data_IF_587643446088
#
_entry.id   IF_587643446088
#
_cell.length_a   1.000
_cell.length_b   1.000
_cell.length_c   1.000
_cell.angle_alpha   90.00
_cell.angle_beta   90.00
_cell.angle_gamma   90.00
#
_symmetry.space_group_name_H-M   'P 1'
#
loop_
_entity.id
_entity.type
_entity.pdbx_description
1 polymer ?
#
# COMPACT_ATOMS: atom_id res chain seq x y z
N UNK A 1 -10.61 -2.00 14.25
CA UNK A 1 -10.24 -2.67 13.16
C UNK A 1 -9.79 -2.18 11.68
N UNK A 2 -8.21 -2.47 11.29
CA UNK A 2 -8.18 -2.06 9.96
C UNK A 2 -8.76 -2.46 8.66
N UNK A 3 -9.80 -3.26 8.68
CA UNK A 3 -10.30 -4.08 7.62
C UNK A 3 -12.09 -3.76 7.55
N UNK A 4 -11.81 -3.30 6.37
CA UNK A 4 -13.18 -2.59 6.46
C UNK A 4 -14.76 -4.45 6.37
N UNK A 5 -15.06 -4.11 7.75
CA UNK A 5 -16.08 -5.28 7.99
C UNK A 5 -17.59 -5.76 7.28
N UNK A 6 -17.93 -6.91 6.90
CA UNK A 6 -18.34 -7.26 6.44
C UNK A 6 -19.84 -6.80 6.88
N UNK A 7 -20.71 -6.13 6.25
CA UNK A 7 -22.46 -5.99 6.98
C UNK A 7 -23.20 -6.78 6.74
N UNK A 8 -23.28 -8.01 5.24
CA UNK A 8 -23.96 -8.49 5.04
C UNK A 8 -24.40 -9.11 3.61
N UNK A 9 -24.94 -9.99 3.08
CA UNK A 9 -25.27 -9.94 1.65
C UNK A 9 -26.55 -9.47 1.14
N UNK A 10 -27.19 -9.15 0.68
CA UNK A 10 -28.60 -8.34 0.31
C UNK A 10 -29.09 -9.86 -0.44
N UNK A 11 -30.01 -10.89 -0.54
CA UNK A 11 -30.54 -11.06 -1.48
C UNK A 11 -31.25 -10.55 -2.44
N UNK A 12 -30.94 -10.67 -3.83
CA UNK A 12 -31.53 -10.27 -4.74
C UNK A 12 -32.09 -11.36 -6.09
N UNK A 13 -33.12 -11.45 -6.22
CA UNK A 13 -34.20 -12.24 -6.81
C UNK A 13 -33.68 -12.21 -8.53
N UNK A 14 -32.27 -11.95 -8.84
CA UNK A 14 -31.71 -12.48 -10.22
C UNK A 14 -29.85 -12.31 -10.42
N UNK A 15 -29.65 -13.77 -10.45
CA UNK A 15 -27.92 -13.59 -11.05
C UNK A 15 -26.99 -12.94 -10.31
N UNK A 16 -27.48 -12.01 -9.36
CA UNK A 16 -26.31 -11.10 -8.54
C UNK A 16 -26.19 -10.83 -7.29
N UNK A 17 -24.81 -11.07 -6.52
CA UNK A 17 -24.51 -10.72 -5.53
C UNK A 17 -24.32 -9.49 -4.97
N UNK A 18 -24.80 -8.44 -4.01
CA UNK A 18 -24.64 -7.10 -3.39
C UNK A 18 -23.83 -7.42 -1.69
N UNK A 19 -22.69 -6.95 -1.44
CA UNK A 19 -21.87 -6.94 -0.48
C UNK A 19 -22.31 -5.70 0.11
N UNK A 20 -22.58 -5.19 1.25
CA UNK A 20 -22.97 -4.01 1.77
C UNK A 20 -21.58 -4.10 3.00
N UNK A 21 -20.60 -3.23 2.92
CA UNK A 21 -19.65 -2.40 3.56
C UNK A 21 -19.60 -1.43 4.37
N UNK A 22 -18.94 -1.22 5.16
CA UNK A 22 -18.58 -0.03 6.24
C UNK A 22 -18.18 1.34 4.91
N UNK A 23 -19.09 2.25 5.16
CA UNK A 23 -19.13 3.68 4.30
C UNK A 23 -17.35 4.39 4.59
N UNK A 24 -16.56 4.19 4.40
CA UNK A 24 -15.28 5.05 3.99
C UNK A 24 -15.57 6.30 3.57
N UNK A 25 -14.45 7.54 4.08
CA UNK A 25 -14.71 9.06 3.53
C UNK A 25 -14.24 9.37 2.22
N UNK A 26 -12.91 8.03 1.79
CA UNK A 26 -12.03 8.49 0.57
C UNK A 26 -11.33 7.37 0.66
N UNK A 27 -11.19 7.16 -0.05
CA UNK A 27 -9.68 6.11 -0.58
C UNK A 27 -8.24 6.97 -0.63
N UNK A 28 -7.52 6.25 -0.65
CA UNK A 28 -5.73 6.55 -0.53
C UNK A 28 -5.56 7.66 -1.84
N UNK A 29 -5.98 6.50 -2.44
CA UNK A 29 -5.49 7.55 -4.15
C UNK A 29 -6.04 8.54 -4.12
N UNK A 30 -7.46 8.79 -4.27
CA UNK A 30 -7.97 9.89 -4.13
C UNK A 30 -7.68 10.99 -3.21
N UNK A 31 -7.25 10.33 -2.14
CA UNK A 31 -6.45 11.27 -0.64
C UNK A 31 -5.57 12.30 -1.34
N UNK A 32 -4.86 11.22 -1.47
CA UNK A 32 -3.34 11.96 -1.83
C UNK A 32 -2.79 12.60 -3.27
N UNK A 33 -3.80 12.21 -4.30
CA UNK A 33 -4.21 12.93 -5.40
C UNK A 33 -4.96 14.37 -5.21
N UNK A 34 -5.51 14.39 -4.50
CA UNK A 34 -6.06 16.05 -4.01
C UNK A 34 -5.60 16.82 -3.30
N UNK A 35 -4.56 16.28 -2.15
CA UNK A 35 -3.99 16.86 -0.86
C UNK A 35 -2.69 17.27 -0.98
N UNK A 36 -1.79 16.07 -2.16
CA UNK A 36 -0.56 16.19 -2.35
C UNK A 36 -0.14 14.75 -1.36
N UNK A 37 1.20 14.40 -1.91
CA UNK A 37 1.61 13.24 -0.73
C UNK A 37 1.86 13.88 0.85
N UNK A 38 1.98 12.88 1.85
CA UNK A 38 1.79 12.77 3.11
C UNK A 38 3.31 13.60 3.74
N UNK A 39 3.44 13.96 4.53
CA UNK A 39 4.78 14.34 5.19
C UNK A 39 5.10 12.66 5.65
N UNK A 40 6.36 12.69 6.24
CA UNK A 40 6.72 11.53 6.72
C UNK A 40 6.46 10.94 8.12
N UNK A 41 5.66 12.31 8.71
CA UNK A 41 4.99 11.56 9.91
C UNK A 41 3.71 11.12 9.94
N UNK A 42 2.90 11.74 8.87
CA UNK A 42 1.59 11.28 9.24
C UNK A 42 1.77 9.81 7.98
N UNK A 43 3.00 9.69 7.13
CA UNK A 43 2.91 8.55 6.45
C UNK A 43 3.21 7.54 7.35
N UNK A 44 4.06 7.47 8.30
CA UNK A 44 4.70 6.43 9.61
C UNK A 44 3.00 5.99 10.27
N UNK A 45 2.58 6.79 10.17
CA UNK A 45 1.00 6.84 11.37
C UNK A 45 0.15 5.89 10.47
N UNK A 46 -0.05 6.96 9.08
CA UNK A 46 -1.12 5.65 8.11
C UNK A 46 -0.69 4.69 7.91
N UNK A 47 0.75 4.18 7.48
CA UNK A 47 1.64 3.10 6.97
C UNK A 47 1.46 1.90 8.12
N UNK A 48 1.77 2.18 9.45
CA UNK A 48 1.61 1.68 10.40
C UNK A 48 -0.05 0.78 10.87
N UNK A 49 -0.67 1.60 10.47
CA UNK A 49 -2.27 1.44 10.05
C UNK A 49 -2.29 0.10 9.01
N UNK A 50 -2.00 0.51 7.98
CA UNK A 50 -2.09 -0.30 6.72
C UNK A 50 -1.15 -1.66 7.00
N UNK A 51 -0.43 -2.02 7.63
CA UNK A 51 0.83 -3.05 8.50
C UNK A 51 -0.12 -3.77 9.17
N UNK A 52 -0.70 -3.72 10.41
CA UNK A 52 -1.20 -4.26 11.45
C UNK A 52 -2.85 -4.66 11.01
N UNK A 53 -2.91 -3.70 9.57
CA UNK A 53 -4.37 -4.83 8.98
C UNK A 53 -3.84 -5.98 8.36
N UNK A 54 -2.89 -5.96 7.38
CA UNK A 54 -2.26 -6.66 6.92
C UNK A 54 -1.53 -8.03 7.47
N UNK A 55 -1.09 -7.83 8.32
CA UNK A 55 -0.41 -8.48 9.48
C UNK A 55 -1.95 -9.43 9.71
N UNK A 56 -2.53 -8.82 10.09
CA UNK A 56 -3.78 -9.61 11.13
C UNK A 56 -4.55 -10.79 9.88
N UNK A 57 -4.25 -10.08 8.49
CA UNK A 57 -4.80 -10.89 7.24
C UNK A 57 -3.65 -12.10 7.41
N UNK A 58 -2.43 -11.83 6.82
CA UNK A 58 -1.48 -12.59 6.64
C UNK A 58 -1.10 -13.82 7.77
N UNK A 59 -1.70 -13.74 9.75
CA UNK A 59 -1.95 -14.29 10.44
C UNK A 59 -3.06 -15.41 10.53
N UNK A 60 -4.01 -14.64 9.65
CA UNK A 60 -5.07 -15.23 9.27
C UNK A 60 -5.03 -15.97 7.95
N UNK A 61 -4.21 -16.50 7.41
CA UNK A 61 -4.04 -17.15 5.63
C UNK A 61 -4.40 -16.44 5.05
N UNK A 62 -4.69 -15.16 5.29
CA UNK A 62 -5.32 -14.50 3.90
C UNK A 62 -4.29 -13.33 3.27
N UNK A 63 -4.34 -13.76 1.73
CA UNK A 63 -3.32 -13.10 1.28
C UNK A 63 -4.05 -11.85 -0.07
N UNK A 64 -4.04 -11.11 0.08
CA UNK A 64 -4.53 -9.81 -0.47
C UNK A 64 -4.44 -10.04 -2.13
N UNK A 65 -3.29 -9.80 -2.25
CA UNK A 65 -3.03 -9.87 -4.06
C UNK A 65 -3.37 -8.90 -5.22
N UNK A 66 -3.91 -7.92 -4.06
CA UNK A 66 -5.02 -6.88 -5.08
C UNK A 66 -4.25 -5.11 -4.30
N UNK A 67 -3.13 -5.42 -3.68
CA UNK A 67 -2.81 -3.94 -2.70
C UNK A 67 -2.56 -2.88 -3.21
N UNK A 68 -3.23 -1.98 -3.73
CA UNK A 68 -3.12 -0.53 -3.99
C UNK A 68 -3.42 0.69 -3.63
N UNK A 69 -3.16 1.60 -3.46
CA UNK A 69 -4.14 2.92 -2.58
C UNK A 69 -5.53 3.22 -2.85
N UNK A 70 -6.04 2.95 -4.27
CA UNK A 70 -7.86 2.65 -4.05
C UNK A 70 -8.22 1.38 -3.48
N UNK A 71 -7.27 0.32 -2.93
CA UNK A 71 -7.84 -0.78 -1.64
C UNK A 71 -7.71 -0.19 -0.21
N UNK A 72 -7.26 0.99 -0.40
CA UNK A 72 -6.92 1.51 1.39
C UNK A 72 -7.97 2.54 1.41
N UNK A 73 -8.96 2.22 2.43
CA UNK A 73 -9.80 3.66 2.86
C UNK A 73 -9.61 4.59 3.94
N UNK A 74 -9.85 5.82 4.03
CA UNK A 74 -9.86 6.25 5.07
C UNK A 74 -11.02 6.62 5.86
N UNK A 75 -11.71 6.44 7.01
CA UNK A 75 -12.70 6.74 7.72
C UNK A 75 -12.64 8.48 8.11
N UNK A 76 -13.99 8.84 8.35
CA UNK A 76 -13.78 10.48 9.38
C UNK A 76 -12.95 10.56 9.74
N UNK A 77 -11.99 9.79 10.78
CA UNK A 77 -10.96 9.76 11.82
C UNK A 77 -9.47 9.57 11.29
N UNK A 78 -9.49 9.48 9.77
CA UNK A 78 -8.43 8.83 9.19
C UNK A 78 -7.77 7.38 9.57
N UNK A 79 -8.70 6.78 10.14
CA UNK A 79 -8.23 5.09 10.48
C UNK A 79 -8.71 4.06 8.90
N UNK A 80 -7.17 3.78 9.03
CA UNK A 80 -7.16 2.79 7.90
C UNK A 80 -8.48 1.76 7.84
N UNK A 81 -9.43 1.54 6.24
CA UNK A 81 -9.85 0.23 6.13
C UNK A 81 -9.00 -0.18 5.04
N UNK A 82 -8.97 -1.38 5.22
CA UNK A 82 -8.28 -2.18 4.09
C UNK A 82 -9.46 -2.55 3.39
N UNK A 83 -9.76 -3.21 1.74
CA UNK A 83 -11.22 -3.54 0.94
C UNK A 83 -10.75 -3.82 0.03
N UNK A 84 -11.46 -4.34 -0.59
CA UNK A 84 -11.57 -5.21 -2.26
C UNK A 84 -10.85 -6.87 -1.66
N UNK A 85 -11.21 -7.45 -0.99
CA UNK A 85 -10.66 -8.60 -1.28
C UNK A 85 -11.16 -9.94 -2.24
N UNK A 86 -12.10 -9.39 -3.48
CA UNK A 86 -12.11 -9.89 -4.47
C UNK A 86 -11.27 -10.51 -5.67
N UNK A 87 -10.13 -10.39 -5.02
CA UNK A 87 -8.76 -10.80 -5.40
C UNK A 87 -7.87 -11.74 -4.51
N UNK A 88 -8.27 -12.07 -3.05
CA UNK A 88 -7.48 -12.58 -1.83
C UNK A 88 -7.57 -13.72 -2.29
N UNK A 89 -7.03 -14.37 -1.79
CA UNK A 89 -6.35 -15.88 -1.45
C UNK A 89 -6.23 -16.36 -0.03
N UNK A 90 -6.67 -17.66 0.22
CA UNK A 90 -6.48 -18.56 1.77
C UNK A 90 -5.52 -19.30 1.46
N UNK A 91 -4.05 -19.14 2.31
CA UNK A 91 -3.46 -19.70 2.37
C UNK A 91 -3.85 -21.53 2.64
N UNK A 92 -3.95 -22.34 1.70
CA UNK A 92 -3.04 -23.87 2.21
C UNK A 92 -2.63 -24.58 2.97
N UNK A 93 -2.38 -24.69 4.05
CA UNK A 93 -1.74 -25.25 4.97
C UNK A 93 -1.18 -26.61 5.01
N UNK A 94 -1.72 -27.42 3.98
CA UNK A 94 -1.38 -28.57 3.50
C UNK A 94 -0.82 -28.74 2.28
N UNK A 95 -0.79 -27.60 1.01
CA UNK A 95 -0.46 -27.81 -0.07
C UNK A 95 0.94 -26.52 -0.19
N UNK A 96 1.85 -26.82 -1.54
CA UNK A 96 2.97 -26.01 -1.93
C UNK A 96 2.31 -24.44 -1.85
N UNK A 97 2.70 -23.40 -0.79
CA UNK A 97 2.19 -22.09 -1.01
C UNK A 97 2.13 -21.42 -2.11
N UNK A 98 1.94 -22.03 -3.38
CA UNK A 98 2.60 -21.02 -5.01
C UNK A 98 1.61 -20.86 -5.51
N UNK A 99 1.06 -19.42 -5.75
CA UNK A 99 -0.21 -18.93 -6.51
C UNK A 99 0.28 -18.77 -8.45
N UNK A 100 -1.27 -18.91 -8.88
CA UNK A 100 -0.68 -19.18 -10.07
C UNK A 100 -1.56 -18.32 -11.26
N UNK A 101 -2.24 -17.16 -10.64
CA UNK A 101 -2.85 -16.43 -11.02
C UNK A 101 -2.28 -15.16 -11.47
N UNK A 102 -3.02 -14.53 -12.55
CA UNK A 102 -2.44 -13.02 -12.91
C UNK A 102 -3.50 -12.11 -12.22
N UNK A 103 -3.60 -11.61 -10.93
CA UNK A 103 -4.65 -10.61 -10.73
C UNK A 103 -3.81 -9.33 -10.09
N UNK A 104 -4.38 -7.68 -10.46
CA UNK A 104 -4.08 -6.58 -9.89
C UNK A 104 -3.46 -5.89 -10.97
N UNK A 105 -3.27 -4.38 -10.18
CA UNK A 105 -2.89 -3.25 -11.20
C UNK A 105 -1.09 -3.17 -11.68
N UNK A 106 -0.93 -3.37 -12.65
CA UNK A 106 0.69 -3.26 -13.48
C UNK A 106 1.91 -2.93 -12.23
N UNK A 107 1.25 -1.69 -11.96
CA UNK A 107 1.87 -0.30 -11.65
C UNK A 107 2.57 -1.03 -10.06
N UNK A 108 1.69 -2.10 -9.36
CA UNK A 108 1.82 -2.00 -7.81
C UNK A 108 2.33 -3.74 -7.85
N UNK A 109 2.53 -4.68 -9.12
CA UNK A 109 2.93 -5.83 -9.06
C UNK A 109 4.15 -6.32 -8.82
N UNK A 110 4.46 -6.91 -7.87
CA UNK A 110 6.03 -7.79 -7.47
C UNK A 110 6.27 -8.30 -8.66
N UNK A 111 7.48 -8.34 -8.96
CA UNK A 111 8.11 -8.88 -10.65
C UNK A 111 8.06 -10.65 -10.87
N UNK A 112 8.21 -11.17 -9.63
CA UNK A 112 7.55 -12.73 -9.34
C UNK A 112 6.03 -13.20 -9.92
N UNK A 113 5.45 -12.17 -9.96
CA UNK A 113 4.06 -12.99 -10.78
C UNK A 113 3.97 -12.25 -12.06
N UNK A 114 4.90 -11.66 -12.69
CA UNK A 114 4.54 -11.86 -14.49
C UNK A 114 5.02 -13.68 -14.69
N UNK A 115 5.73 -13.91 -14.50
CA UNK A 115 6.17 -15.53 -14.88
C UNK A 115 5.17 -16.93 -14.67
N UNK A 116 4.32 -16.47 -13.90
CA UNK A 116 3.13 -17.58 -13.85
C UNK A 116 3.72 -18.97 -13.13
N UNK A 117 4.87 -18.88 -12.83
CA UNK A 117 5.76 -19.64 -11.56
C UNK A 117 5.34 -19.36 -10.48
N UNK A 118 4.21 -20.14 -9.84
CA UNK A 118 3.73 -20.20 -7.98
C UNK A 118 4.89 -18.91 -7.39
N UNK A 119 4.20 -18.26 -6.97
CA UNK A 119 4.90 -17.09 -5.78
C UNK A 119 4.25 -17.16 -4.47
N UNK A 120 5.01 -16.85 -4.16
CA UNK A 120 4.87 -16.62 -2.03
C UNK A 120 4.03 -15.24 -2.13
N UNK A 121 2.62 -15.34 -2.10
CA UNK A 121 1.78 -14.16 -2.09
C UNK A 121 1.88 -13.38 -0.63
N UNK A 122 2.48 -13.58 0.44
CA UNK A 122 2.77 -12.49 1.72
C UNK A 122 3.67 -11.90 0.88
N UNK A 123 4.67 -12.13 0.53
CA UNK A 123 5.79 -11.43 -0.43
C UNK A 123 5.50 -10.56 -1.23
N UNK A 124 4.79 -10.68 -2.02
CA UNK A 124 4.35 -10.42 -2.98
C UNK A 124 3.19 -8.94 -2.24
N UNK A 125 2.70 -9.29 -1.54
CA UNK A 125 2.07 -8.16 -0.66
C UNK A 125 2.72 -7.18 0.29
N UNK A 126 4.20 -7.49 0.26
CA UNK A 126 5.00 -6.67 1.04
C UNK A 126 5.59 -5.81 -0.02
N UNK A 127 5.66 -6.38 -1.43
CA UNK A 127 6.49 -5.22 -2.33
C UNK A 127 5.10 -4.46 -2.67
N UNK A 128 3.96 -4.47 -2.83
CA UNK A 128 2.86 -3.72 -3.28
C UNK A 128 2.46 -2.66 -2.17
N UNK A 129 2.53 -3.28 -0.49
CA UNK A 129 2.95 -2.42 0.42
C UNK A 129 4.01 -1.34 0.13
N UNK A 130 5.46 -1.48 -0.10
CA UNK A 130 6.38 -0.59 -0.62
C UNK A 130 5.90 0.33 -1.58
N UNK A 131 5.26 0.35 -3.08
CA UNK A 131 4.78 0.88 -3.56
C UNK A 131 3.92 1.95 -3.25
N UNK A 132 2.78 1.51 -2.33
CA UNK A 132 1.99 2.45 -1.71
C UNK A 132 2.63 3.20 -0.61
N UNK A 133 3.89 2.87 0.59
CA UNK A 133 4.65 3.92 1.22
C UNK A 133 5.06 4.68 -0.12
N UNK A 134 6.00 4.27 -0.86
CA UNK A 134 6.24 5.48 -1.66
C UNK A 134 5.72 6.49 -2.15
N UNK A 135 3.96 6.04 -2.84
CA UNK A 135 3.53 6.82 -3.36
C UNK A 135 2.56 8.15 -2.25
N UNK A 136 2.61 7.27 -0.80
CA UNK A 136 2.17 8.53 0.29
C UNK A 136 3.23 9.20 0.42
N UNK A 137 4.58 9.13 0.22
CA UNK A 137 5.67 10.21 0.55
C UNK A 137 5.81 11.04 -0.57
N UNK A 138 5.26 10.73 -1.90
CA UNK A 138 5.55 11.30 -3.14
C UNK A 138 4.66 11.87 -3.61
N UNK A 139 3.44 11.18 -3.48
CA UNK A 139 2.75 11.49 -4.74
C UNK A 139 2.30 10.71 -5.92
N UNK A 140 3.27 9.56 -6.13
CA UNK A 140 3.85 9.17 -7.47
C UNK A 140 4.48 7.47 -7.24
N UNK A 141 3.88 6.63 -8.26
CA UNK A 141 4.64 5.58 -8.24
C UNK A 141 6.35 5.59 -8.17
N UNK A 142 6.84 4.67 -7.54
CA UNK A 142 7.97 4.68 -7.66
C UNK A 142 9.06 4.02 -9.35
N UNK A 143 8.20 3.21 -9.73
CA UNK A 143 8.20 3.11 -11.25
C UNK A 143 6.63 3.16 -12.10
N UNK A 144 7.11 3.27 -13.24
CA UNK A 144 5.79 2.94 -14.24
C UNK A 144 5.28 0.90 -14.18
N UNK A 145 6.28 0.29 -14.46
CA UNK A 145 6.40 -1.07 -14.34
C UNK A 145 7.53 -1.92 -13.78
N UNK A 146 7.30 -3.17 -13.19
CA UNK A 146 8.33 -3.75 -12.67
C UNK A 146 8.84 -4.37 -13.81
N UNK A 147 9.39 -3.50 -14.73
CA UNK A 147 10.08 -4.54 -15.97
C UNK A 147 11.17 -4.55 -16.53
N UNK A 148 12.55 -4.99 -16.94
CA UNK A 148 13.51 -4.33 -16.84
C UNK A 148 13.57 -3.34 -17.76
N UNK A 149 12.57 -3.06 -18.89
CA UNK A 149 12.28 -1.87 -19.65
C UNK A 149 12.19 -0.45 -18.81
N UNK A 150 12.02 -0.45 -17.72
CA UNK A 150 11.73 0.54 -16.96
C UNK A 150 13.00 0.97 -15.84
N UNK A 151 13.65 2.01 -16.35
CA UNK A 151 14.93 2.68 -15.83
C UNK A 151 15.03 2.08 -14.26
N UNK A 152 13.96 3.14 -13.44
CA UNK A 152 14.22 3.06 -12.06
C UNK A 152 13.69 1.76 -11.72
N UNK A 153 12.64 0.78 -12.18
CA UNK A 153 12.84 -0.79 -11.61
C UNK A 153 14.49 -1.18 -12.35
N UNK A 154 15.00 -1.23 -13.28
CA UNK A 154 16.46 -2.01 -13.87
C UNK A 154 16.99 -1.65 -12.91
N UNK A 155 17.43 -0.32 -11.86
CA UNK A 155 18.58 -0.11 -10.92
C UNK A 155 17.93 -0.82 -9.72
N UNK A 156 17.07 -1.01 -9.06
CA UNK A 156 16.74 -2.11 -8.19
C UNK A 156 17.12 -3.56 -8.61
N UNK A 157 16.77 -4.07 -9.86
CA UNK A 157 17.05 -5.46 -10.13
C UNK A 157 19.01 -5.28 -10.17
N UNK A 158 19.58 -4.84 -10.61
CA UNK A 158 20.75 -4.68 -10.91
C UNK A 158 21.44 -4.59 -9.55
N UNK A 159 20.51 -4.35 -8.24
CA UNK A 159 21.22 -3.65 -6.86
C UNK A 159 21.14 -2.38 -6.54
N UNK A 160 21.27 -1.29 -7.75
CA UNK A 160 21.65 -0.35 -7.73
C UNK A 160 20.89 0.89 -6.76
N UNK A 161 20.39 0.36 -5.80
CA UNK A 161 19.52 1.60 -5.19
C UNK A 161 19.86 2.99 -4.95
N UNK A 162 21.56 3.32 -5.33
CA UNK A 162 22.17 4.77 -4.86
C UNK A 162 21.76 5.36 -6.41
N UNK A 163 21.18 4.83 -7.22
CA UNK A 163 21.24 5.40 -8.46
C UNK A 163 19.46 5.43 -8.30
N UNK A 164 18.63 4.85 -8.30
CA UNK A 164 17.14 5.05 -8.31
C UNK A 164 16.89 5.74 -7.19
N UNK A 165 17.71 6.30 -6.07
CA UNK A 165 17.64 7.29 -4.88
C UNK A 165 18.04 8.42 -5.12
N UNK A 166 18.88 8.30 -5.92
CA UNK A 166 19.94 9.69 -6.90
C UNK A 166 18.83 10.25 -7.63
N UNK A 167 18.12 9.57 -8.41
CA UNK A 167 16.95 9.73 -9.07
C UNK A 167 16.02 10.68 -9.01
N UNK A 168 14.84 9.76 -8.17
CA UNK A 168 14.27 10.61 -7.27
C UNK A 168 14.25 11.69 -6.85
N UNK A 169 15.47 11.85 -6.23
CA UNK A 169 15.68 12.81 -5.02
C UNK A 169 16.06 14.12 -5.79
N UNK A 170 16.22 13.91 -6.84
CA UNK A 170 16.57 15.37 -8.09
C UNK A 170 15.43 15.92 -7.88
N UNK A 171 14.46 15.21 -7.91
CA UNK A 171 12.80 15.69 -7.98
C UNK A 171 12.14 15.94 -6.95
N UNK A 172 12.90 14.99 -5.72
CA UNK A 172 11.91 15.28 -4.55
C UNK A 172 12.77 14.93 -3.47
N UNK A 173 12.95 16.28 -2.61
CA UNK A 173 14.40 16.37 -1.83
C UNK A 173 14.07 15.76 -0.24
N UNK A 174 12.77 15.33 -0.17
CA UNK A 174 12.15 15.29 1.61
C UNK A 174 12.34 13.47 1.89
N UNK A 175 13.16 12.65 1.24
CA UNK A 175 13.44 11.44 2.08
C UNK A 175 14.90 11.43 3.46
N UNK A 176 14.29 11.21 4.39
CA UNK A 176 15.08 10.67 5.17
C UNK A 176 15.93 9.09 5.05
N UNK A 177 16.86 9.01 5.20
CA UNK A 177 17.70 8.01 4.95
C UNK A 177 17.22 6.76 5.42
N UNK A 178 16.53 6.81 6.82
CA UNK A 178 15.30 5.86 7.44
C UNK A 178 14.75 5.03 6.01
N UNK A 179 13.62 5.98 5.68
CA UNK A 179 12.47 5.93 5.08
C UNK A 179 13.32 5.18 3.34
N UNK A 180 14.48 5.69 3.21
CA UNK A 180 14.65 5.11 2.02
C UNK A 180 15.32 3.94 2.39
N UNK A 181 15.82 3.27 3.63
CA UNK A 181 16.57 1.96 3.75
C UNK A 181 15.57 1.27 3.87
N UNK A 182 14.30 1.84 4.58
CA UNK A 182 12.89 0.99 4.68
C UNK A 182 12.50 0.55 3.44
N UNK A 183 12.21 1.18 2.89
CA UNK A 183 11.92 1.42 1.07
C UNK A 183 12.64 -0.21 0.65
N UNK A 184 14.20 0.58 0.12
CA UNK A 184 14.84 -0.62 -0.03
C UNK A 184 14.91 -1.83 0.06
N UNK A 185 14.41 -1.92 1.52
CA UNK A 185 14.28 -3.45 1.80
C UNK A 185 13.29 -4.27 1.79
N UNK A 186 11.95 -3.53 1.60
CA UNK A 186 11.07 -4.54 0.72
C UNK A 186 10.63 -4.41 -0.67
N UNK A 187 11.16 -3.84 -1.42
CA UNK A 187 11.67 -3.30 -3.09
C UNK A 187 12.52 -4.45 -3.64
N UNK A 188 12.86 -5.73 -3.22
CA UNK A 188 13.27 -6.58 -3.52
C UNK A 188 13.68 -7.05 -4.56
N UNK A 189 14.14 -7.64 -5.59
CA UNK A 189 13.55 -8.27 -6.43
C UNK A 189 13.72 -9.99 -6.43
N UNK A 190 14.53 -10.61 -4.98
CA UNK A 190 14.30 -11.90 -4.94
C UNK A 190 12.89 -11.90 -3.43
N UNK A 191 12.01 -12.66 -3.69
CA UNK A 191 11.15 -12.60 -2.46
C UNK A 191 11.24 -13.02 -1.35
N UNK A 192 12.49 -13.91 -1.34
CA UNK A 192 12.50 -14.51 0.19
C UNK A 192 13.84 -13.63 0.55
N UNK A 193 13.99 -12.68 0.02
CA UNK A 193 14.62 -11.50 0.66
C UNK A 193 14.11 -10.58 0.90
N UNK A 194 12.68 -10.39 0.81
CA UNK A 194 12.00 -9.59 1.31
C UNK A 194 11.86 -9.87 2.75
N UNK A 195 11.50 -8.62 3.79
CA UNK A 195 11.23 -8.65 4.89
C UNK A 195 9.73 -9.46 5.50
N UNK A 196 9.45 -10.43 6.50
CA UNK A 196 7.50 -10.10 6.96
C UNK A 196 7.30 -8.99 7.21
N UNK A 197 5.59 -8.84 7.21
CA UNK A 197 5.25 -7.37 7.59
C UNK A 197 5.44 -7.27 9.59
N UNK A 198 5.54 -8.43 9.60
CA UNK A 198 6.43 -8.20 11.32
C UNK A 198 7.73 -7.67 11.37
N UNK A 199 8.54 -7.65 10.69
CA UNK A 199 10.24 -7.53 10.46
C UNK A 199 9.97 -5.52 9.88
N UNK A 200 8.64 -5.84 9.37
CA UNK A 200 8.36 -4.46 8.79
C UNK A 200 8.01 -3.10 10.01
N UNK A 201 7.41 -3.66 10.67
CA UNK A 201 6.31 -3.29 11.74
C UNK A 201 7.69 -2.79 13.15
N UNK A 202 8.67 -3.44 12.72
CA UNK A 202 9.59 -3.52 14.16
C UNK A 202 10.82 -2.13 13.19
N UNK A 203 10.53 -1.99 12.54
CA UNK A 203 11.36 -1.01 11.94
C UNK A 203 12.09 0.49 12.91
N UNK A 204 13.09 0.98 13.09
CA UNK A 204 12.89 1.99 13.63
C UNK A 204 12.49 3.29 13.26
N UNK A 205 12.13 3.50 12.13
CA UNK A 205 11.45 4.63 10.73
C UNK A 205 10.22 4.65 11.68
N UNK A 206 9.36 3.64 12.20
CA UNK A 206 8.31 3.98 12.44
C UNK A 206 7.95 4.42 14.59
N UNK A 207 9.28 5.02 14.44
CA UNK A 207 9.76 5.54 15.83
C UNK A 207 9.12 7.34 15.63
N UNK A 208 8.40 7.46 16.47
CA UNK A 208 7.56 8.76 16.96
C UNK A 208 7.65 9.56 18.10
N UNK A 209 8.03 10.96 17.70
CA UNK A 209 7.92 11.64 19.15
C UNK A 209 6.94 12.40 19.30
N UNK A 210 6.36 12.40 20.53
CA UNK A 210 5.28 12.82 21.62
C UNK A 210 4.44 14.10 20.46
N UNK A 211 5.05 15.17 20.03
CA UNK A 211 5.16 16.01 18.95
C UNK A 211 3.98 15.55 17.69
N UNK A 212 4.86 14.85 17.75
CA UNK A 212 3.97 14.19 15.77
C UNK A 212 2.88 13.50 16.06
N UNK A 213 1.85 13.56 16.92
CA UNK A 213 0.04 13.30 16.92
C UNK A 213 -0.55 14.23 16.59
N UNK A 214 0.12 15.93 16.61
CA UNK A 214 -0.04 17.15 16.47
C UNK A 214 0.31 17.46 15.13
N UNK A 215 1.34 17.12 14.73
CA UNK A 215 1.88 17.34 13.36
C UNK A 215 1.08 16.73 12.50
N UNK A 216 0.84 15.64 12.95
CA UNK A 216 -0.16 14.37 11.85
C UNK A 216 -1.92 15.19 12.18
N UNK A 217 -2.26 15.21 12.89
CA UNK A 217 -3.72 15.91 13.15
C UNK A 217 -3.79 16.99 12.46
N UNK A 218 -2.98 18.40 12.63
CA UNK A 218 -3.27 19.30 12.30
C UNK A 218 -2.76 18.98 10.06
N UNK A 219 -1.85 18.21 9.87
CA UNK A 219 -1.89 17.68 8.19
C UNK A 219 -3.15 17.20 7.73
N UNK A 220 -3.73 16.15 8.92
CA UNK A 220 -4.41 15.47 8.24
C UNK A 220 -6.03 16.43 8.24
N UNK A 221 -6.16 17.10 8.89
CA UNK A 221 -6.76 18.49 8.76
C UNK A 221 -7.34 19.48 7.68
N UNK A 222 -5.80 19.67 7.34
CA UNK A 222 -5.64 20.62 6.08
C UNK A 222 -5.91 19.66 4.85
N UNK A 223 -5.26 19.13 4.79
CA UNK A 223 -5.38 17.81 3.76
C UNK A 223 -6.62 17.40 3.42
N UNK A 224 -7.79 17.21 4.21
CA UNK A 224 -9.26 17.13 4.11
C UNK A 224 -10.11 18.00 3.70
N UNK A 225 -9.35 19.43 3.97
CA UNK A 225 -10.58 20.28 3.50
C UNK A 225 -9.86 20.98 1.75
N UNK A 226 -8.52 20.42 1.73
CA UNK A 226 -7.97 20.54 0.28
C UNK A 226 -9.14 19.52 -0.51
N UNK A 227 -9.48 17.96 0.07
CA UNK A 227 -10.11 17.07 -0.77
C UNK A 227 -11.47 17.39 -1.07
N UNK A 228 -11.90 18.03 -0.29
CA UNK A 228 -13.78 18.41 0.28
C UNK A 228 -13.69 19.77 -0.62
N UNK A 229 -12.76 20.80 -0.88
CA UNK A 229 -12.91 21.77 -1.64
C UNK A 229 -12.17 21.45 -2.93
N UNK A 230 -11.76 20.45 -3.78
CA UNK A 230 -11.80 20.26 -5.53
C UNK A 230 -12.75 19.18 -5.55
N UNK A 231 -13.40 17.95 -4.45
CA UNK A 231 -14.68 17.53 -5.05
C UNK A 231 -15.77 19.01 -5.42
N UNK A 232 -16.35 19.31 -4.65
CA UNK A 232 -17.20 20.52 -4.54
C UNK A 232 -17.21 21.50 -5.81
N UNK A 233 -15.74 21.59 -6.47
CA UNK A 233 -15.55 22.38 -7.67
C UNK A 233 -16.00 21.26 -8.57
N UNK A 234 -16.17 19.79 -8.58
CA UNK A 234 -15.97 19.06 -9.74
C UNK A 234 -17.24 18.89 -10.30
N UNK A 235 -18.36 19.12 -9.14
CA UNK A 235 -19.83 18.80 -8.55
C UNK A 235 -20.40 20.18 -9.47
N UNK A 236 -19.70 21.38 -9.90
CA UNK A 236 -20.76 22.96 -10.16
C UNK A 236 -19.96 22.68 -11.58
#
# INVERSE_FOLDING_TARGET
EPICPYSGILPRSSGFCALVLERASFDLFHFVSHSGSFSEVSSKIVFKQILEGMQACHDAGVIHRDLKPENILLDSNFNVKITDFGFAAIQDPSASTKLYTDCGTAFYMAPEVFPKLGYDGKKSDVWSLAVILFIMTTGHPPFTTATPRDWWFNAIQEGRYDRFWSSHLKCMPNFSGSLQRLISSMLVVEPTARPTIADVLANPWFSLSPDDEDVYSDEMEIKEKMVIGALEKEKG
#
